data_IF_906256957595
#
_entry.id   IF_906256957595
#
_cell.length_a   1.000
_cell.length_b   1.000
_cell.length_c   1.000
_cell.angle_alpha   90.00
_cell.angle_beta   90.00
_cell.angle_gamma   90.00
#
_symmetry.space_group_name_H-M   'P 1'
#
loop_
_entity.id
_entity.type
_entity.pdbx_description
1 polymer ?
#
# COMPACT_ATOMS: atom_id res chain seq x y z
N UNK A 1 -26.64 -11.20 -30.92
CA UNK A 1 -26.20 -11.81 -29.81
C UNK A 1 -25.13 -11.62 -28.97
N UNK A 2 -24.98 -10.45 -28.32
CA UNK A 2 -23.77 -9.69 -27.75
C UNK A 2 -23.10 -10.58 -26.93
N UNK A 3 -22.09 -11.00 -26.84
CA UNK A 3 -21.14 -11.44 -25.79
C UNK A 3 -20.62 -10.68 -24.81
N UNK A 4 -20.59 -11.00 -23.71
CA UNK A 4 -21.14 -10.13 -22.18
C UNK A 4 -19.50 -9.30 -22.73
N UNK A 5 -18.96 -8.36 -22.39
CA UNK A 5 -17.12 -7.87 -22.07
C UNK A 5 -16.88 -8.85 -20.66
N UNK A 6 -15.87 -9.56 -21.45
CA UNK A 6 -14.97 -10.48 -20.44
C UNK A 6 -14.26 -9.20 -19.48
N UNK A 7 -14.64 -8.00 -18.74
CA UNK A 7 -13.96 -7.16 -18.33
C UNK A 7 -13.31 -7.64 -16.86
N UNK A 8 -12.64 -8.15 -16.63
CA UNK A 8 -11.46 -8.05 -15.67
C UNK A 8 -11.85 -7.76 -14.24
N UNK A 9 -12.21 -9.25 -14.08
CA UNK A 9 -12.39 -9.75 -12.78
C UNK A 9 -11.26 -10.31 -12.36
N UNK A 10 -10.07 -9.60 -12.20
CA UNK A 10 -9.15 -10.11 -12.29
C UNK A 10 -8.21 -9.10 -11.53
N UNK A 11 -8.64 -8.15 -10.73
CA UNK A 11 -7.93 -7.08 -10.10
C UNK A 11 -7.96 -7.41 -8.35
N UNK A 12 -9.46 -7.78 -8.14
CA UNK A 12 -10.02 -7.73 -6.79
C UNK A 12 -9.38 -7.78 -5.81
N UNK A 13 -8.40 -8.95 -5.79
CA UNK A 13 -7.83 -9.58 -4.41
C UNK A 13 -6.07 -9.47 -5.05
N UNK A 14 -5.54 -8.02 -5.08
CA UNK A 14 -4.58 -8.00 -5.06
C UNK A 14 -3.65 -7.11 -4.26
N UNK A 15 -3.04 -7.37 -3.31
CA UNK A 15 -2.50 -6.55 -2.09
C UNK A 15 -2.13 -5.55 -2.47
N UNK A 16 -1.79 -4.40 -1.71
CA UNK A 16 -1.80 -2.59 -1.91
C UNK A 16 -0.62 -2.44 -3.00
N UNK A 17 -0.60 -1.57 -3.33
CA UNK A 17 0.97 -1.30 -4.02
C UNK A 17 1.88 -0.07 -3.26
N UNK A 18 2.88 -0.27 -3.38
CA UNK A 18 3.69 0.31 -2.31
C UNK A 18 3.42 2.22 -2.39
N UNK A 19 3.24 2.48 -3.19
CA UNK A 19 2.90 4.00 -3.61
C UNK A 19 1.70 4.07 -2.54
N UNK A 20 0.27 3.15 -2.78
CA UNK A 20 -0.30 3.41 -2.33
C UNK A 20 -0.60 3.26 -0.65
N UNK A 21 0.38 2.30 -0.09
CA UNK A 21 0.22 2.13 1.17
C UNK A 21 1.49 3.14 1.73
N UNK A 22 1.94 3.94 0.81
CA UNK A 22 2.74 5.16 1.63
C UNK A 22 2.22 6.37 1.46
N UNK A 23 0.67 6.53 1.45
CA UNK A 23 -0.33 7.65 0.51
C UNK A 23 -1.79 7.30 1.40
N UNK A 24 -1.86 6.24 2.22
CA UNK A 24 -2.83 6.23 2.77
C UNK A 24 -3.26 6.64 4.30
N UNK A 25 -4.11 7.01 4.55
CA UNK A 25 -4.81 7.89 6.01
C UNK A 25 -5.33 7.09 7.14
N UNK A 26 -4.81 7.73 8.00
CA UNK A 26 -5.23 6.82 8.93
C UNK A 26 -7.21 7.11 9.09
N UNK A 27 -7.64 8.28 8.47
CA UNK A 27 -9.39 8.10 8.35
C UNK A 27 -9.46 6.70 7.20
N UNK A 28 -8.71 6.47 6.06
CA UNK A 28 -8.77 5.28 5.54
C UNK A 28 -9.22 3.99 5.88
N UNK A 29 -8.32 3.52 6.98
CA UNK A 29 -8.47 2.66 7.61
C UNK A 29 -9.13 2.54 9.02
N UNK A 30 -9.40 3.50 9.69
CA UNK A 30 -9.67 3.30 11.44
C UNK A 30 -10.83 3.77 10.95
N UNK A 31 -11.76 3.77 12.21
CA UNK A 31 -13.29 4.03 12.17
C UNK A 31 -12.96 5.25 13.21
N UNK A 32 -13.73 6.22 13.63
CA UNK A 32 -13.20 7.29 14.42
C UNK A 32 -13.54 6.53 15.51
N UNK A 33 -14.08 5.33 16.40
CA UNK A 33 -14.19 4.58 17.42
C UNK A 33 -12.94 4.28 17.61
N UNK A 34 -12.20 3.62 16.87
CA UNK A 34 -10.92 3.01 16.76
C UNK A 34 -10.57 1.63 15.93
N UNK A 35 -11.67 1.31 15.82
CA UNK A 35 -11.82 -0.06 15.13
C UNK A 35 -11.33 0.48 13.64
N UNK A 36 -10.93 -1.03 13.37
CA UNK A 36 -9.84 -1.09 11.92
C UNK A 36 -11.31 -1.88 11.00
N UNK A 37 -11.34 -0.71 10.17
CA UNK A 37 -12.28 -1.24 8.80
C UNK A 37 -11.92 -2.51 7.78
N UNK A 38 -12.62 -3.14 8.09
CA UNK A 38 -12.81 -4.64 7.39
C UNK A 38 -12.34 -4.73 5.94
N UNK A 39 -13.21 -3.69 5.42
CA UNK A 39 -12.79 -3.07 4.07
C UNK A 39 -12.37 -1.62 3.88
N UNK A 40 -11.30 -1.40 3.11
CA UNK A 40 -10.33 -0.36 3.15
C UNK A 40 -10.58 0.51 1.67
N UNK A 41 -11.52 1.28 1.64
CA UNK A 41 -11.76 1.90 0.44
C UNK A 41 -10.78 3.03 -0.10
N UNK A 42 -9.65 2.53 -1.02
CA UNK A 42 -8.15 3.52 -1.31
C UNK A 42 -9.00 4.78 -2.62
N UNK A 43 -8.92 5.89 -2.20
CA UNK A 43 -9.20 6.71 -2.88
C UNK A 43 -8.56 7.07 -4.32
N UNK A 44 -9.65 7.22 -5.35
CA UNK A 44 -8.99 7.30 -6.83
C UNK A 44 -7.11 7.96 -6.77
N UNK A 45 -7.25 8.83 -6.04
CA UNK A 45 -6.59 10.08 -6.26
C UNK A 45 -4.72 9.24 -5.46
N UNK A 46 -4.90 8.01 -5.53
CA UNK A 46 -3.33 7.13 -4.34
C UNK A 46 -3.72 5.96 -4.89
N UNK A 47 -4.56 5.54 -6.32
CA UNK A 47 -4.90 4.59 -6.72
C UNK A 47 -4.30 4.40 -8.38
N UNK A 48 -3.50 3.60 -9.11
CA UNK A 48 -2.65 3.58 -10.42
C UNK A 48 -4.32 3.46 -10.98
N UNK A 49 -4.31 4.68 -12.37
CA UNK A 49 -5.20 4.56 -12.92
C UNK A 49 -6.10 5.47 -12.35
N UNK A 50 -6.24 6.13 -11.42
CA UNK A 50 -7.26 7.24 -10.83
C UNK A 50 -8.77 6.51 -10.74
N UNK A 51 -8.53 5.32 -10.21
CA UNK A 51 -9.98 4.80 -10.07
C UNK A 51 -9.72 4.18 -8.80
N UNK A 52 -10.79 4.27 -7.91
CA UNK A 52 -11.10 4.13 -6.47
C UNK A 52 -11.15 2.65 -6.52
N UNK A 53 -10.96 1.71 -5.29
CA UNK A 53 -10.91 0.12 -5.19
C UNK A 53 -10.81 0.01 -3.93
N UNK A 54 -11.09 -1.44 -3.48
CA UNK A 54 -11.69 -1.65 -2.33
C UNK A 54 -10.39 -2.45 -1.86
N UNK A 55 -9.90 -2.56 -0.62
CA UNK A 55 -8.86 -3.72 -0.18
C UNK A 55 -9.19 -4.11 1.14
N UNK A 56 -9.41 -5.28 1.20
CA UNK A 56 -9.87 -6.26 2.86
C UNK A 56 -8.95 -6.49 3.58
N UNK A 57 -8.31 -6.17 4.89
CA UNK A 57 -7.43 -6.35 5.84
C UNK A 57 -7.99 -7.33 6.54
N UNK A 58 -7.94 -8.81 6.43
CA UNK A 58 -8.35 -9.71 6.77
C UNK A 58 -7.35 -10.68 7.85
N UNK A 59 -6.23 -10.37 7.36
CA UNK A 59 -5.29 -11.29 7.66
C UNK A 59 -4.67 -10.76 9.06
N UNK A 60 -5.11 -11.99 10.01
CA UNK A 60 -4.45 -11.67 11.41
C UNK A 60 -3.18 -10.81 11.79
N UNK A 61 -1.84 -11.60 10.96
CA UNK A 61 -0.94 -10.83 11.54
C UNK A 61 -0.73 -9.47 10.87
N UNK A 62 -1.31 -8.94 9.91
CA UNK A 62 -1.22 -7.57 9.55
C UNK A 62 -2.57 -6.55 10.52
N UNK A 63 -3.06 -7.11 10.69
CA UNK A 63 -3.72 -6.64 12.27
C UNK A 63 -2.89 -6.23 13.26
N UNK A 64 -2.41 -7.20 13.90
CA UNK A 64 -1.49 -7.83 15.02
C UNK A 64 -0.60 -6.52 14.72
N UNK A 65 0.55 -6.66 13.57
CA UNK A 65 1.21 -5.83 13.20
C UNK A 65 0.97 -4.45 13.46
N UNK A 66 -0.38 -4.16 12.99
CA UNK A 66 -1.12 -2.96 12.97
C UNK A 66 -1.11 -2.23 14.08
N UNK A 67 -1.64 -3.12 14.91
CA UNK A 67 -1.96 -2.87 16.49
C UNK A 67 -0.95 -2.32 17.22
N UNK A 68 0.49 -3.46 16.82
CA UNK A 68 1.84 -2.83 17.67
C UNK A 68 1.92 -1.25 16.73
N UNK A 69 2.13 -1.33 15.75
CA UNK A 69 2.58 0.14 14.80
C UNK A 69 1.66 0.85 15.51
N UNK A 70 0.46 1.21 15.78
CA UNK A 70 -0.63 2.38 16.43
C UNK A 70 -0.04 2.23 17.39
N UNK A 71 -0.10 1.55 18.68
CA UNK A 71 0.85 1.80 19.72
C UNK A 71 2.15 2.55 19.73
N UNK A 72 2.98 1.82 19.21
CA UNK A 72 4.09 2.55 19.41
C UNK A 72 4.20 3.63 18.36
N UNK A 73 3.45 4.11 17.93
CA UNK A 73 3.03 5.67 17.11
C UNK A 73 2.86 6.59 18.32
N UNK A 74 1.75 6.12 19.03
CA UNK A 74 1.38 6.63 20.16
C UNK A 74 2.11 6.82 21.50
N UNK A 75 3.09 6.11 21.62
CA UNK A 75 3.90 6.36 22.66
C UNK A 75 5.18 7.20 22.69
N UNK A 76 4.98 7.04 21.09
CA UNK A 76 6.38 8.20 20.97
C UNK A 76 5.80 9.73 20.15
N UNK A 77 4.24 9.69 20.19
CA UNK A 77 3.95 11.09 20.48
C UNK A 77 4.28 11.58 18.45
N UNK A 78 3.94 10.57 17.81
CA UNK A 78 3.78 11.00 16.01
C UNK A 78 2.94 11.41 15.49
N UNK A 79 2.79 12.28 15.50
CA UNK A 79 1.03 12.72 14.27
C UNK A 79 -0.27 11.87 14.90
N UNK A 80 0.06 11.99 16.40
CA UNK A 80 -1.18 12.21 17.78
C UNK A 80 -2.13 13.60 17.81
N UNK A 81 -3.55 13.09 18.00
CA UNK A 81 -4.24 13.93 18.41
C UNK A 81 -4.22 13.97 20.09
N UNK A 82 -4.95 14.90 20.36
CA UNK A 82 -4.82 14.82 22.25
C UNK A 82 -6.30 13.67 22.65
N UNK A 83 -7.12 12.89 21.84
CA UNK A 83 -8.20 12.10 22.18
C UNK A 83 -7.65 11.13 21.72
N UNK A 84 -7.34 10.42 22.83
CA UNK A 84 -7.04 8.60 22.39
C UNK A 84 -8.21 8.02 22.06
N UNK A 85 -9.37 8.20 22.03
CA UNK A 85 -11.30 7.59 22.24
C UNK A 85 -10.86 7.48 20.73
N UNK A 86 -10.61 8.93 19.87
CA UNK A 86 -10.74 8.63 18.62
C UNK A 86 -9.66 8.41 18.10
N UNK A 87 -9.41 7.25 16.64
CA UNK A 87 -8.44 6.99 15.62
C UNK A 87 -7.61 6.25 16.76
N UNK A 88 -7.70 5.66 17.87
CA UNK A 88 -6.62 5.16 18.85
C UNK A 88 -5.65 6.58 19.48
N UNK A 89 -5.73 7.64 19.05
CA UNK A 89 -4.85 8.56 19.29
C UNK A 89 -4.39 9.21 18.06
N UNK A 90 -4.04 9.00 17.02
CA UNK A 90 -4.29 9.40 15.62
C UNK A 90 -4.50 10.30 15.57
N UNK A 91 -3.90 10.92 14.52
CA UNK A 91 -4.57 12.14 13.60
C UNK A 91 -4.74 11.75 12.21
N UNK A 92 -6.70 12.00 12.02
CA UNK A 92 -7.17 11.08 10.95
C UNK A 92 -6.39 11.23 9.36
N UNK A 93 -6.16 12.85 9.36
CA UNK A 93 -5.62 12.99 7.99
C UNK A 93 -4.45 12.85 7.41
N UNK A 94 -3.53 12.42 8.53
CA UNK A 94 -1.76 11.93 8.96
C UNK A 94 -1.97 10.33 8.07
N UNK A 95 -0.98 10.37 7.38
CA UNK A 95 -0.49 9.06 6.27
C UNK A 95 -0.38 8.49 7.55
N UNK A 96 -0.91 6.84 7.03
CA UNK A 96 -0.48 5.46 8.26
C UNK A 96 0.75 5.19 8.22
N UNK A 97 1.39 5.35 7.10
CA UNK A 97 3.16 4.97 7.32
C UNK A 97 3.95 5.80 7.07
N UNK A 98 4.55 6.35 7.95
CA UNK A 98 5.33 7.70 8.16
C UNK A 98 6.62 6.80 8.10
N UNK A 99 7.61 7.82 7.33
CA UNK A 99 9.34 7.85 6.84
C UNK A 99 9.96 8.07 8.53
N UNK A 100 11.36 7.88 8.63
CA UNK A 100 12.11 8.33 9.64
C UNK A 100 11.54 9.37 10.08
N UNK A 101 11.69 10.66 8.96
CA UNK A 101 11.53 12.00 9.55
C UNK A 101 10.08 12.89 9.94
N UNK A 102 9.26 11.00 10.34
CA UNK A 102 7.82 11.42 10.93
C UNK A 102 6.73 12.08 9.93
N UNK A 103 7.11 12.18 8.74
CA UNK A 103 6.28 12.60 7.69
C UNK A 103 5.51 11.90 6.53
N UNK A 104 4.52 12.04 6.17
CA UNK A 104 4.16 11.54 4.65
C UNK A 104 6.06 10.97 3.73
N UNK A 105 5.61 9.84 3.01
CA UNK A 105 6.46 9.27 2.10
C UNK A 105 6.16 10.41 0.82
N UNK A 106 7.17 10.95 0.20
CA UNK A 106 7.14 11.62 -0.84
C UNK A 106 7.14 10.88 -2.80
N UNK A 107 6.91 11.32 -3.35
CA UNK A 107 6.29 10.48 -4.56
C UNK A 107 7.35 11.30 -5.44
N UNK A 108 8.10 10.59 -6.42
CA UNK A 108 8.72 10.86 -7.48
C UNK A 108 8.10 10.69 -8.93
N UNK A 109 7.98 12.17 -9.42
CA UNK A 109 7.09 11.78 -10.58
C UNK A 109 8.57 10.79 -12.06
N UNK A 110 7.85 9.81 -11.97
CA UNK A 110 8.83 9.09 -13.56
C UNK A 110 8.07 8.92 -14.40
N UNK A 111 8.84 9.61 -15.80
CA UNK A 111 8.14 9.86 -17.09
C UNK A 111 8.13 8.60 -17.89
N UNK A 112 7.87 7.84 -18.16
CA UNK A 112 7.71 6.75 -19.12
C UNK A 112 7.36 6.57 -20.83
N UNK A 113 7.33 6.42 -21.66
CA UNK A 113 6.95 6.05 -22.97
C UNK A 113 6.64 4.58 -22.94
N UNK A 114 5.14 5.01 -23.23
CA UNK A 114 3.89 3.40 -22.75
C UNK A 114 4.56 2.86 -24.11
N UNK A 115 3.66 2.00 -24.21
CA UNK A 115 4.17 0.81 -25.58
C UNK A 115 3.45 1.37 -26.74
N UNK A 116 2.38 2.39 -26.56
CA UNK A 116 2.09 3.26 -27.62
C UNK A 116 2.72 4.17 -28.15
N UNK A 117 3.83 4.90 -27.42
CA UNK A 117 4.54 5.77 -27.82
C UNK A 117 4.37 6.97 -26.84
N UNK A 118 3.32 7.26 -26.08
CA UNK A 118 2.83 8.15 -24.96
C UNK A 118 3.60 8.72 -24.18
N UNK A 119 3.84 9.77 -23.86
CA UNK A 119 4.52 9.71 -22.62
C UNK A 119 3.49 9.58 -21.12
N UNK A 120 3.72 8.54 -20.74
CA UNK A 120 2.71 8.53 -19.30
C UNK A 120 3.73 9.42 -18.01
N UNK A 121 3.47 10.12 -17.43
CA UNK A 121 3.72 10.28 -15.88
C UNK A 121 2.84 9.72 -14.40
N UNK A 122 3.81 9.00 -13.80
CA UNK A 122 3.39 8.31 -13.06
C UNK A 122 4.21 8.74 -11.42
N UNK A 123 2.90 8.67 -10.67
CA UNK A 123 4.00 9.05 -9.40
C UNK A 123 4.74 7.62 -8.14
N UNK A 124 5.70 7.44 -8.05
CA UNK A 124 6.47 6.52 -7.63
C UNK A 124 6.90 6.68 -6.45
N UNK A 125 6.63 5.85 -5.31
CA UNK A 125 7.16 5.86 -3.69
C UNK A 125 8.23 5.38 -3.74
N UNK A 126 9.61 5.66 -4.61
CA UNK A 126 10.97 5.05 -4.26
C UNK A 126 11.63 5.34 -2.95
N UNK A 127 11.54 5.84 -1.84
CA UNK A 127 12.23 6.23 -0.89
C UNK A 127 10.81 4.48 0.09
N UNK A 128 9.82 4.60 0.18
CA UNK A 128 9.36 3.44 0.85
C UNK A 128 9.99 2.19 0.20
N UNK A 129 10.29 1.65 -1.49
CA UNK A 129 10.50 0.80 -1.68
C UNK A 129 11.91 0.57 -1.52
N UNK A 130 12.89 1.49 -1.48
CA UNK A 130 13.90 0.96 -1.22
C UNK A 130 14.18 0.81 0.59
N UNK A 131 13.39 1.15 1.23
CA UNK A 131 13.17 1.12 2.82
C UNK A 131 12.93 -0.62 2.58
N UNK A 132 12.07 -1.20 2.05
CA UNK A 132 11.20 -2.58 2.23
C UNK A 132 12.25 -2.97 1.18
N UNK A 133 13.22 -2.69 0.51
CA UNK A 133 14.05 -3.75 -0.42
C UNK A 133 15.39 -4.15 0.78
N UNK A 134 15.65 -3.01 1.33
CA UNK A 134 17.12 -2.75 2.61
C UNK A 134 16.17 -4.02 3.72
N UNK A 135 14.77 -3.69 4.29
CA UNK A 135 14.46 -5.03 4.79
C UNK A 135 14.29 -5.89 5.10
N UNK A 136 13.95 -5.95 3.23
CA UNK A 136 14.27 -7.93 2.47
C UNK A 136 15.54 -8.27 2.71
N UNK A 137 16.14 -7.55 1.97
CA UNK A 137 18.07 -7.71 2.24
C UNK A 137 18.28 -8.03 3.74
N UNK A 138 17.99 -7.66 4.84
CA UNK A 138 18.59 -7.80 5.90
C UNK A 138 17.78 -9.17 6.63
N UNK A 139 16.33 -9.11 6.58
CA UNK A 139 16.68 -10.74 6.79
C UNK A 139 16.59 -11.90 6.33
N UNK A 140 17.70 -11.95 5.05
CA UNK A 140 17.99 -13.03 4.17
C UNK A 140 17.12 -13.06 3.03
N UNK A 141 15.91 -12.68 3.00
CA UNK A 141 15.24 -13.00 2.07
C UNK A 141 15.26 -11.77 0.89
N UNK A 142 16.24 -11.64 0.81
CA UNK A 142 16.71 -10.52 -0.94
C UNK A 142 16.69 -11.35 -2.05
N UNK A 143 16.87 -12.77 -2.10
CA UNK A 143 17.27 -13.58 -3.23
C UNK A 143 16.01 -13.18 -4.51
N UNK A 144 14.83 -13.69 -3.50
CA UNK A 144 13.82 -13.72 -4.16
C UNK A 144 13.11 -12.63 -4.69
N UNK A 145 13.08 -11.46 -3.79
CA UNK A 145 12.22 -10.13 -4.04
C UNK A 145 12.76 -9.19 -4.72
N UNK A 146 14.22 -8.96 -5.32
CA UNK A 146 14.85 -7.85 -5.53
C UNK A 146 14.87 -7.91 -7.67
N UNK A 147 13.95 -9.30 -7.73
CA UNK A 147 13.62 -9.47 -9.16
C UNK A 147 12.11 -8.95 -9.22
N UNK A 148 11.32 -9.18 -8.21
CA UNK A 148 9.58 -9.02 -8.62
C UNK A 148 9.68 -7.47 -8.21
N UNK A 149 10.01 -6.44 -7.68
CA UNK A 149 9.88 -5.07 -7.30
C UNK A 149 10.57 -4.39 -8.52
N UNK A 150 11.17 -5.20 -9.78
CA UNK A 150 12.00 -4.20 -10.60
C UNK A 150 10.66 -4.28 -11.93
N UNK A 151 10.19 -4.45 -11.62
CA UNK A 151 8.75 -5.30 -12.70
C UNK A 151 7.57 -4.14 -13.01
N UNK A 152 7.69 -3.40 -11.08
CA UNK A 152 6.44 -2.52 -10.79
C UNK A 152 4.77 -3.89 -10.69
N UNK A 153 5.14 -5.16 -10.20
CA UNK A 153 4.27 -5.88 -9.68
C UNK A 153 4.12 -5.89 -8.41
N UNK A 154 2.98 -6.07 -7.59
CA UNK A 154 2.59 -6.22 -6.08
C UNK A 154 3.37 -7.20 -5.43
N UNK A 155 3.84 -6.62 -4.26
CA UNK A 155 4.69 -7.04 -3.38
C UNK A 155 4.31 -8.45 -3.22
N UNK A 156 4.75 -9.79 -3.21
CA UNK A 156 4.34 -10.88 -2.96
C UNK A 156 3.42 -11.38 -1.80
N UNK A 157 2.40 -11.85 -1.73
CA UNK A 157 2.15 -12.84 -0.74
C UNK A 157 2.49 -13.90 -1.80
N UNK A 158 3.25 -15.12 -1.16
CA UNK A 158 3.64 -16.08 -1.35
C UNK A 158 2.39 -16.51 -2.52
N UNK A 159 3.29 -17.37 -3.69
CA UNK A 159 2.98 -18.48 -4.28
C UNK A 159 2.40 -17.63 -6.34
N UNK A 160 3.42 -18.00 -7.01
CA UNK A 160 3.44 -18.93 -8.04
C UNK A 160 4.74 -18.67 -8.85
N UNK A 161 5.45 -20.32 -9.10
CA UNK A 161 5.83 -20.54 -10.37
C UNK A 161 5.09 -22.01 -10.55
N UNK A 162 4.64 -22.14 -11.58
CA UNK A 162 4.40 -23.26 -12.50
C UNK A 162 2.66 -23.27 -13.54
N UNK A 163 3.30 -23.72 -14.93
CA UNK A 163 2.82 -24.22 -16.08
C UNK A 163 2.05 -23.06 -16.63
N UNK A 164 2.40 -22.59 -17.87
CA UNK A 164 2.50 -23.39 -19.18
C UNK A 164 3.36 -22.97 -20.18
N UNK A 165 4.62 -23.36 -20.52
CA UNK A 165 5.21 -24.31 -21.98
C UNK A 165 4.26 -23.66 -22.99
N UNK A 166 4.76 -23.40 -24.51
CA UNK A 166 5.97 -23.48 -25.09
C UNK A 166 6.37 -22.11 -25.26
#
# INVERSE_FOLDING_TARGET
MQKPPEGGLRGFTRGMRISEISRIEVADVFQPSGLIREEVSLRAAITKGCRQRCVYLSHPKVLAALDRYVERRWVRGKATAMDRRKWRGLMSYTSLVLTHKRSRYELSTKRRTNDVGEQAEYLAADSSQSYVIVLYRTTGLGKRVTAVIRDGAPLPVVFWRRNIRF
#
